data_IF_106616303977
#
_entry.id   IF_106616303977
#
_cell.length_a   1.000
_cell.length_b   1.000
_cell.length_c   1.000
_cell.angle_alpha   90.00
_cell.angle_beta   90.00
_cell.angle_gamma   90.00
#
_symmetry.space_group_name_H-M   'P 1'
#
loop_
_entity.id
_entity.type
_entity.pdbx_description
1 polymer ?
#
# COMPACT_ATOMS: atom_id res chain seq x y z
N UNK A 1 60.97 28.63 -57.52
CA UNK A 1 59.40 29.14 -56.78
C UNK A 1 58.68 27.98 -56.13
N UNK A 2 58.57 28.26 -54.75
CA UNK A 2 57.73 27.09 -54.29
C UNK A 2 56.89 27.75 -53.67
N UNK A 3 55.89 26.40 -54.10
CA UNK A 3 54.57 26.82 -53.58
C UNK A 3 54.16 26.12 -52.80
N UNK A 4 53.73 26.59 -51.37
CA UNK A 4 53.13 25.89 -49.98
C UNK A 4 51.63 25.86 -50.32
N UNK A 5 51.56 24.57 -49.94
CA UNK A 5 49.90 24.39 -50.29
C UNK A 5 48.96 24.45 -48.54
N UNK A 6 48.42 25.24 -48.01
CA UNK A 6 48.12 25.11 -46.44
C UNK A 6 46.67 24.34 -46.56
N UNK A 7 47.00 23.22 -45.91
CA UNK A 7 45.62 22.39 -46.08
C UNK A 7 45.02 22.75 -44.94
N UNK A 8 43.09 23.28 -45.26
CA UNK A 8 42.37 23.76 -43.81
C UNK A 8 41.90 22.72 -43.64
N UNK A 9 41.82 22.14 -42.22
CA UNK A 9 41.22 21.44 -41.75
C UNK A 9 40.22 21.87 -40.54
N UNK A 10 38.98 21.24 -41.32
CA UNK A 10 37.74 21.89 -40.58
C UNK A 10 37.49 20.55 -39.63
N UNK A 11 37.74 21.35 -38.51
CA UNK A 11 37.03 20.62 -37.20
C UNK A 11 35.48 20.84 -37.12
N UNK A 12 34.89 19.83 -37.18
CA UNK A 12 33.26 19.33 -36.92
C UNK A 12 33.30 19.58 -35.64
N UNK A 13 32.64 20.48 -35.48
CA UNK A 13 32.07 20.78 -33.53
C UNK A 13 31.25 19.83 -33.73
N UNK A 14 30.61 18.86 -33.04
CA UNK A 14 29.44 17.65 -32.34
C UNK A 14 29.54 18.77 -31.31
N UNK A 15 28.10 19.27 -32.14
CA UNK A 15 27.34 20.47 -30.94
C UNK A 15 26.50 18.88 -30.25
N UNK A 16 26.34 19.15 -28.83
CA UNK A 16 25.92 18.09 -28.11
C UNK A 16 23.91 18.47 -28.10
N UNK A 17 23.51 17.47 -28.96
CA UNK A 17 22.18 17.58 -29.31
C UNK A 17 21.44 17.47 -28.34
N UNK A 18 20.61 18.60 -27.84
CA UNK A 18 19.70 18.64 -27.07
C UNK A 18 18.22 17.87 -26.81
N UNK A 19 19.12 16.76 -25.75
CA UNK A 19 17.89 15.69 -25.79
C UNK A 19 16.66 16.46 -25.21
N UNK A 20 15.43 16.28 -26.20
CA UNK A 20 14.19 16.45 -25.55
C UNK A 20 13.63 16.02 -23.74
N UNK A 21 14.01 16.13 -22.68
CA UNK A 21 13.89 15.31 -21.47
C UNK A 21 12.33 15.03 -22.49
N UNK A 22 12.04 13.66 -22.14
CA UNK A 22 10.50 13.25 -22.53
C UNK A 22 10.06 13.36 -21.04
N UNK A 23 8.82 13.06 -20.89
CA UNK A 23 7.88 12.58 -19.45
C UNK A 23 7.07 11.73 -19.82
N UNK A 24 7.08 10.47 -18.60
CA UNK A 24 6.10 9.88 -18.84
C UNK A 24 5.40 10.04 -17.23
N UNK A 25 4.14 10.28 -17.84
CA UNK A 25 3.50 10.89 -16.47
C UNK A 25 2.82 9.80 -16.07
N UNK A 26 2.68 9.01 -14.62
CA UNK A 26 2.23 8.15 -14.11
C UNK A 26 0.92 8.91 -13.16
N UNK A 27 -0.24 8.30 -12.61
CA UNK A 27 -1.66 8.64 -12.69
C UNK A 27 -1.89 8.17 -11.08
N UNK A 28 -1.83 9.42 -9.97
CA UNK A 28 -1.84 8.85 -8.75
C UNK A 28 -3.94 9.25 -8.63
N UNK A 29 -4.13 8.03 -8.12
CA UNK A 29 -5.71 8.31 -7.86
C UNK A 29 -5.67 7.77 -6.34
N UNK A 30 -5.19 8.76 -5.10
CA UNK A 30 -4.91 8.87 -3.71
C UNK A 30 -5.96 9.55 -2.81
N UNK A 31 -6.33 8.48 -1.67
CA UNK A 31 -6.99 9.35 -0.46
C UNK A 31 -6.61 10.54 0.02
N UNK A 32 -5.80 11.56 -0.60
CA UNK A 32 -5.72 12.63 -0.09
C UNK A 32 -6.30 13.40 1.02
N UNK A 33 -7.72 13.10 0.90
CA UNK A 33 -8.33 13.44 1.86
C UNK A 33 -9.36 12.92 2.68
N UNK A 34 -10.19 12.68 3.53
CA UNK A 34 -11.38 12.26 3.91
C UNK A 34 -10.46 11.54 5.01
N UNK A 35 -11.38 10.42 5.67
CA UNK A 35 -10.50 9.04 6.18
C UNK A 35 -9.42 8.50 6.19
N UNK A 36 -8.78 8.50 4.79
CA UNK A 36 -7.41 7.84 4.66
C UNK A 36 -6.63 8.53 4.33
N UNK A 37 -7.12 10.36 4.68
CA UNK A 37 -6.23 10.69 4.39
C UNK A 37 -4.69 11.11 4.54
N UNK A 38 -4.20 10.56 5.77
CA UNK A 38 -3.22 9.85 6.21
C UNK A 38 -2.62 9.09 5.56
N UNK A 39 -3.13 8.35 5.17
CA UNK A 39 -2.66 7.17 3.99
C UNK A 39 -2.20 7.72 2.16
N UNK A 40 -3.18 8.72 1.79
CA UNK A 40 -3.04 9.29 0.99
C UNK A 40 -1.81 10.26 0.70
N UNK A 41 -1.74 11.06 1.74
CA UNK A 41 -0.42 12.09 1.83
C UNK A 41 0.62 11.43 2.31
N UNK A 42 1.32 10.07 3.44
CA UNK A 42 2.10 9.59 3.18
C UNK A 42 2.51 8.61 1.88
N UNK A 43 1.34 8.30 1.31
CA UNK A 43 1.39 7.64 0.17
C UNK A 43 1.87 8.35 -0.99
N UNK A 44 1.56 9.22 -1.44
CA UNK A 44 1.41 10.31 -2.59
C UNK A 44 3.95 10.71 -2.28
N UNK A 45 3.80 10.62 -0.94
CA UNK A 45 5.53 11.31 -0.95
C UNK A 45 6.56 10.26 -0.93
N UNK A 46 5.66 8.94 -0.83
CA UNK A 46 5.96 7.84 -0.89
C UNK A 46 6.72 7.26 -2.92
N UNK A 47 5.44 7.78 -3.23
CA UNK A 47 5.76 7.31 -4.90
C UNK A 47 6.91 8.50 -5.41
N UNK A 48 6.23 9.83 -4.98
CA UNK A 48 7.09 11.27 -5.45
C UNK A 48 8.61 10.96 -5.23
N UNK A 49 8.81 10.02 -4.14
CA UNK A 49 10.80 10.12 -3.65
C UNK A 49 11.17 8.90 -4.31
N UNK A 50 10.40 7.68 -4.60
CA UNK A 50 11.21 6.55 -5.31
C UNK A 50 11.10 7.24 -6.86
N UNK A 51 10.51 8.04 -7.49
CA UNK A 51 10.59 8.23 -8.62
C UNK A 51 11.61 9.65 -8.85
N UNK A 52 11.70 10.68 -7.68
CA UNK A 52 13.12 11.61 -7.98
C UNK A 52 13.94 10.67 -8.20
N UNK A 53 14.54 9.61 -6.87
CA UNK A 53 15.57 8.28 -7.03
C UNK A 53 15.59 7.84 -8.30
N UNK A 54 14.67 7.32 -9.01
CA UNK A 54 14.56 6.50 -10.30
C UNK A 54 15.02 8.04 -11.37
N UNK A 55 14.77 9.11 -11.36
CA UNK A 55 14.99 9.67 -12.18
C UNK A 55 16.29 10.81 -11.97
N UNK A 56 16.99 10.56 -10.55
CA UNK A 56 18.21 11.11 -10.46
C UNK A 56 19.07 10.01 -10.62
N UNK A 57 18.70 8.71 -10.76
CA UNK A 57 19.33 7.57 -11.33
C UNK A 57 19.79 7.41 -12.93
N UNK A 58 19.71 8.51 -13.46
CA UNK A 58 19.34 8.53 -14.63
C UNK A 58 17.97 8.70 -15.67
N UNK A 59 16.63 8.31 -15.37
CA UNK A 59 15.34 8.12 -15.94
C UNK A 59 14.80 7.06 -16.70
N UNK A 60 13.59 6.94 -16.66
CA UNK A 60 13.59 5.28 -17.65
C UNK A 60 13.27 5.84 -18.95
N UNK A 61 13.83 4.74 -19.68
CA UNK A 61 13.54 4.76 -20.86
C UNK A 61 13.98 6.19 -21.58
N UNK A 62 15.18 6.83 -21.13
CA UNK A 62 15.19 8.02 -20.94
C UNK A 62 14.50 9.24 -20.92
N UNK A 63 13.47 9.11 -20.57
CA UNK A 63 12.93 9.90 -19.84
C UNK A 63 12.96 10.32 -18.29
N UNK A 64 12.05 11.55 -17.58
CA UNK A 64 11.90 11.64 -16.64
C UNK A 64 10.51 11.62 -15.68
N UNK A 65 10.24 10.66 -14.70
CA UNK A 65 9.10 10.00 -14.32
C UNK A 65 8.06 11.40 -13.75
N UNK A 66 7.17 11.27 -13.84
CA UNK A 66 6.40 12.32 -13.14
C UNK A 66 5.03 12.09 -12.94
N UNK A 67 4.29 12.55 -11.60
CA UNK A 67 2.27 12.19 -11.48
C UNK A 67 1.83 13.42 -11.81
N UNK A 68 0.59 12.96 -12.13
CA UNK A 68 -0.47 13.45 -12.00
C UNK A 68 -1.41 13.05 -10.91
N UNK A 69 -1.39 13.81 -10.03
CA UNK A 69 -2.03 13.61 -8.41
C UNK A 69 -3.14 13.94 -8.45
N UNK A 70 -4.17 13.04 -8.01
CA UNK A 70 -6.02 13.28 -8.15
C UNK A 70 -6.09 12.99 -6.76
N UNK A 71 -7.05 13.46 -5.42
CA UNK A 71 -7.57 13.52 -4.33
C UNK A 71 -9.18 12.51 -4.64
N UNK A 72 -9.01 10.94 -4.33
CA UNK A 72 -10.46 10.72 -4.56
C UNK A 72 -11.26 10.93 -3.01
N UNK A 73 -10.80 12.06 -2.24
CA UNK A 73 -11.83 12.48 -1.11
C UNK A 73 -12.13 10.82 -0.05
N UNK A 74 -11.57 9.49 0.02
CA UNK A 74 -12.67 8.92 0.13
C UNK A 74 -13.86 8.51 -0.03
N UNK A 75 -13.81 8.70 -1.17
CA UNK A 75 -15.22 8.42 -2.06
C UNK A 75 -15.18 7.98 -3.48
N UNK A 76 -16.00 6.82 -3.61
CA UNK A 76 -15.48 5.73 -4.59
C UNK A 76 -16.17 6.09 -6.11
N UNK A 77 -17.04 6.86 -5.55
CA UNK A 77 -17.59 7.93 -7.27
C UNK A 77 -16.40 8.93 -7.76
N UNK A 78 -15.73 9.21 -6.90
CA UNK A 78 -14.67 10.86 -6.99
C UNK A 78 -13.31 9.95 -7.48
N UNK A 79 -13.09 8.78 -6.83
CA UNK A 79 -12.16 7.97 -7.74
C UNK A 79 -11.93 7.39 -8.75
N UNK A 80 -13.10 6.56 -9.37
CA UNK A 80 -13.89 6.40 -10.37
C UNK A 80 -13.63 7.32 -11.59
N UNK A 81 -14.00 9.03 -11.15
CA UNK A 81 -14.35 10.25 -11.80
C UNK A 81 -12.66 10.69 -12.04
N UNK A 82 -12.05 10.45 -11.19
CA UNK A 82 -10.24 10.91 -10.80
C UNK A 82 -9.69 9.66 -12.17
N UNK A 83 -10.12 8.26 -11.65
CA UNK A 83 -8.80 7.34 -12.63
C UNK A 83 -9.42 7.67 -14.13
N UNK A 84 -10.90 7.91 -14.45
CA UNK A 84 -11.28 7.73 -15.69
C UNK A 84 -10.57 9.40 -16.44
N UNK A 85 -10.27 10.20 -16.11
CA UNK A 85 -9.58 11.41 -16.78
C UNK A 85 -8.10 11.00 -16.71
N UNK A 86 -7.65 10.44 -15.81
CA UNK A 86 -6.27 10.62 -16.14
C UNK A 86 -6.03 9.14 -17.29
N UNK A 87 -6.95 8.19 -17.11
CA UNK A 87 -7.11 6.77 -18.41
C UNK A 87 -7.41 7.26 -19.68
N UNK A 88 -8.25 8.00 -19.39
CA UNK A 88 -9.23 8.20 -20.99
C UNK A 88 -8.43 9.68 -21.64
N UNK A 89 -8.02 10.46 -20.64
CA UNK A 89 -8.09 11.94 -21.35
C UNK A 89 -6.49 12.52 -21.12
N UNK A 90 -5.40 11.44 -19.70
CA UNK A 90 -4.63 12.30 -19.68
C UNK A 90 -3.90 10.82 -20.60
N UNK A 91 -4.32 9.83 -20.64
CA UNK A 91 -3.86 8.59 -21.26
C UNK A 91 -2.07 8.12 -20.75
N UNK A 92 -2.43 8.23 -19.26
CA UNK A 92 -1.55 7.42 -18.51
C UNK A 92 -1.34 5.99 -18.63
N UNK A 93 -0.04 5.57 -18.71
CA UNK A 93 0.33 4.03 -18.83
C UNK A 93 -0.21 2.98 -17.56
N UNK A 94 0.07 3.60 -16.21
CA UNK A 94 -0.16 2.89 -14.82
C UNK A 94 -1.17 3.96 -14.13
N UNK A 95 -2.08 3.81 -13.70
CA UNK A 95 -2.58 4.27 -12.08
C UNK A 95 -1.74 3.73 -10.70
N UNK A 96 -1.09 4.57 -9.94
CA UNK A 96 -1.01 3.91 -9.01
C UNK A 96 -2.06 4.43 -7.70
N UNK A 97 -2.26 3.61 -7.02
CA UNK A 97 -3.91 3.58 -5.92
C UNK A 97 -5.43 2.48 -6.31
N UNK A 98 -6.41 2.71 -5.84
CA UNK A 98 -6.48 3.66 -4.68
C UNK A 98 -5.79 2.92 -3.53
N UNK A 99 -5.19 3.40 -2.21
CA UNK A 99 -4.59 3.02 -1.32
C UNK A 99 -5.50 1.98 -0.66
N UNK A 100 -6.43 2.45 -0.39
CA UNK A 100 -7.23 1.23 0.71
C UNK A 100 -8.60 0.49 -0.59
N UNK A 101 -8.91 -0.48 -0.39
CA UNK A 101 -9.94 -1.19 -0.67
C UNK A 101 -11.02 -0.80 -1.70
N UNK A 102 -11.51 -0.42 -0.55
CA UNK A 102 -13.39 0.82 -1.29
C UNK A 102 -12.82 1.95 -2.44
N UNK A 103 -11.87 2.02 -2.92
CA UNK A 103 -11.38 3.01 -3.65
C UNK A 103 -11.09 1.72 -5.17
N UNK A 104 -9.85 1.11 -4.72
CA UNK A 104 -9.69 -0.05 -6.10
C UNK A 104 -10.22 -0.70 -6.28
N UNK A 105 -11.45 -1.27 -5.78
CA UNK A 105 -11.96 -2.08 -6.43
C UNK A 105 -12.85 -1.27 -7.56
N UNK A 106 -13.86 -0.73 -7.42
CA UNK A 106 -14.54 0.36 -8.32
C UNK A 106 -13.69 0.66 -9.18
N UNK A 107 -12.13 1.26 -9.07
CA UNK A 107 -11.32 1.99 -10.14
C UNK A 107 -10.89 0.63 -11.04
N UNK A 108 -10.69 0.23 -10.33
CA UNK A 108 -10.04 -1.71 -10.85
C UNK A 108 -11.58 -1.86 -12.28
N UNK A 109 -12.69 -2.58 -11.59
CA UNK A 109 -13.87 -2.99 -12.37
C UNK A 109 -14.07 -2.37 -13.31
N UNK A 110 -14.40 -1.11 -12.75
CA UNK A 110 -15.01 0.54 -14.12
C UNK A 110 -13.62 1.43 -14.65
N UNK A 111 -12.51 1.12 -15.11
CA UNK A 111 -11.45 1.62 -15.37
C UNK A 111 -10.89 1.02 -16.13
N UNK A 112 -9.33 0.62 -14.82
CA UNK A 112 -8.27 -0.16 -15.44
C UNK A 112 -8.41 -1.00 -15.98
N UNK A 113 -9.68 -2.19 -15.38
CA UNK A 113 -9.26 -3.04 -15.81
C UNK A 113 -10.02 -3.36 -17.60
N UNK A 114 -11.08 -2.52 -17.46
CA UNK A 114 -11.51 -2.73 -18.77
C UNK A 114 -10.76 -1.75 -19.80
N UNK A 115 -9.90 -0.85 -19.54
CA UNK A 115 -9.10 0.41 -20.34
C UNK A 115 -7.78 -0.78 -20.45
N UNK A 116 -7.37 -1.74 -19.59
CA UNK A 116 -6.03 -2.72 -19.38
C UNK A 116 -4.62 -1.65 -19.13
N UNK A 117 -4.91 -1.04 -18.16
CA UNK A 117 -3.93 -0.09 -18.07
C UNK A 117 -3.75 -0.26 -15.97
N UNK A 118 -2.19 -1.01 -16.43
CA UNK A 118 -1.81 -1.29 -14.77
C UNK A 118 -2.38 -0.74 -13.85
N UNK A 119 -2.41 -1.16 -12.58
CA UNK A 119 -3.50 -0.64 -11.47
C UNK A 119 -2.16 -1.09 -10.42
N UNK A 120 -1.43 -0.29 -9.56
CA UNK A 120 -0.46 -0.55 -8.42
C UNK A 120 -1.30 -0.32 -7.16
N UNK A 121 -1.84 -0.99 -6.63
CA UNK A 121 -2.64 -0.37 -4.87
C UNK A 121 -1.76 -0.73 -3.71
N UNK A 122 -1.00 -0.23 -3.55
CA UNK A 122 0.01 0.17 -1.98
C UNK A 122 -0.79 -0.40 -0.68
N UNK A 123 -1.99 -0.09 -0.32
CA UNK A 123 -2.87 -1.03 0.65
C UNK A 123 -4.42 -1.63 0.69
N UNK A 124 -4.74 -1.84 -0.22
CA UNK A 124 -5.80 -2.58 -0.34
C UNK A 124 -5.68 -4.00 -0.16
N UNK A 125 -6.18 -4.34 0.80
CA UNK A 125 -6.05 -5.73 1.39
C UNK A 125 -6.82 -6.67 0.93
N UNK A 126 -8.25 -6.34 1.06
CA UNK A 126 -9.07 -6.69 0.79
C UNK A 126 -9.26 -8.30 -0.16
N UNK A 127 -9.41 -9.22 -0.16
CA UNK A 127 -9.45 -10.57 -0.79
C UNK A 127 -10.78 -10.70 -1.87
N UNK A 128 -11.23 -9.46 -1.97
CA UNK A 128 -12.14 -9.67 -3.06
C UNK A 128 -11.54 -9.46 -4.55
N UNK A 129 -10.03 -8.04 -4.06
CA UNK A 129 -9.21 -8.31 -5.34
C UNK A 129 -8.68 -9.76 -5.99
N UNK A 130 -8.24 -10.72 -4.67
CA UNK A 130 -7.58 -11.72 -5.27
C UNK A 130 -8.85 -12.64 -6.08
N UNK A 131 -10.15 -12.07 -5.49
CA UNK A 131 -11.32 -13.44 -6.65
C UNK A 131 -11.64 -13.11 -7.64
N UNK A 132 -11.63 -11.33 -7.66
CA UNK A 132 -11.25 -10.73 -9.24
C UNK A 132 -10.72 -11.36 -10.36
N UNK A 133 -9.24 -11.24 -9.39
CA UNK A 133 -8.03 -12.05 -10.40
C UNK A 133 -8.64 -13.82 -10.59
N UNK A 134 -9.30 -13.83 -9.84
CA UNK A 134 -9.41 -15.77 -10.01
C UNK A 134 -10.40 -15.90 -10.77
N UNK A 135 -11.50 -14.81 -11.30
CA UNK A 135 -12.71 -14.93 -12.50
C UNK A 135 -11.87 -14.37 -13.27
N UNK A 136 -10.95 -14.05 -13.52
CA UNK A 136 -10.29 -13.10 -15.07
C UNK A 136 -10.50 -11.71 -15.18
N UNK A 137 -11.42 -10.92 -14.08
CA UNK A 137 -11.82 -9.40 -14.21
C UNK A 137 -11.28 -8.64 -14.28
N UNK A 138 -9.80 -8.72 -13.28
CA UNK A 138 -8.99 -7.56 -13.64
C UNK A 138 -8.13 -7.67 -14.96
N UNK A 139 -7.85 -8.34 -15.61
CA UNK A 139 -7.71 -8.34 -16.86
C UNK A 139 -5.80 -8.87 -16.61
N UNK A 140 -5.48 -9.32 -15.68
CA UNK A 140 -3.79 -9.01 -15.35
C UNK A 140 -3.25 -8.01 -15.05
N UNK A 141 -4.21 -6.59 -15.36
CA UNK A 141 -3.82 -5.51 -14.68
C UNK A 141 -3.55 -4.73 -13.01
N UNK A 142 -3.91 -6.07 -11.92
CA UNK A 142 -4.00 -5.40 -10.98
C UNK A 142 -2.94 -5.86 -9.91
N UNK A 143 -1.79 -5.15 -9.64
CA UNK A 143 -0.98 -5.83 -8.46
C UNK A 143 -1.38 -4.76 -7.03
N UNK A 144 -0.67 -5.54 -5.85
CA UNK A 144 -0.77 -4.82 -4.91
C UNK A 144 0.52 -5.22 -3.97
N UNK A 145 0.82 -4.22 -3.29
CA UNK A 145 2.50 -4.06 -1.88
C UNK A 145 2.13 -4.55 -0.48
N UNK A 146 1.04 -5.30 -1.01
CA UNK A 146 0.41 -5.70 0.78
C UNK A 146 -0.32 -6.80 0.66
N UNK A 147 -0.54 -7.75 1.81
CA UNK A 147 -1.03 -8.77 2.12
C UNK A 147 -1.88 -9.13 2.01
N UNK A 148 -3.04 -9.69 1.80
CA UNK A 148 -4.16 -10.19 1.79
C UNK A 148 -4.67 -10.48 3.10
N UNK A 149 -6.00 -9.71 3.22
CA UNK A 149 -6.51 -9.87 4.61
C UNK A 149 -6.97 -11.18 4.82
N UNK A 150 -7.13 -11.92 4.43
CA UNK A 150 -7.28 -13.72 4.01
C UNK A 150 -6.21 -14.54 4.85
N UNK A 151 -4.88 -14.06 4.88
CA UNK A 151 -3.91 -14.13 6.24
C UNK A 151 -4.36 -13.50 7.41
N UNK A 152 -4.63 -12.14 7.26
CA UNK A 152 -4.76 -11.33 8.04
C UNK A 152 -5.49 -12.28 9.16
N UNK A 153 -6.92 -11.99 8.80
CA UNK A 153 -8.09 -12.74 9.56
C UNK A 153 -7.23 -13.55 10.72
N UNK A 154 -6.24 -14.53 9.71
CA UNK A 154 -5.92 -15.86 10.65
C UNK A 154 -5.35 -15.60 11.56
N UNK A 155 -4.30 -14.85 11.39
CA UNK A 155 -3.37 -14.21 12.40
C UNK A 155 -4.08 -13.30 13.37
N UNK A 156 -4.98 -12.52 12.91
CA UNK A 156 -5.51 -11.69 13.90
C UNK A 156 -6.45 -12.50 14.95
N UNK A 157 -7.04 -13.73 14.40
CA UNK A 157 -7.61 -14.76 15.13
C UNK A 157 -6.60 -15.22 16.41
N UNK A 158 -5.27 -15.82 15.89
CA UNK A 158 -4.12 -16.29 16.93
C UNK A 158 -3.74 -15.70 17.51
N UNK A 159 -3.49 -14.09 17.40
CA UNK A 159 -3.37 -12.94 18.44
C UNK A 159 -4.51 -13.15 19.32
N UNK A 160 -5.62 -12.97 18.90
CA UNK A 160 -6.74 -12.41 20.14
C UNK A 160 -6.82 -13.45 21.00
N UNK A 161 -6.68 -15.16 20.35
CA UNK A 161 -6.34 -16.15 21.45
C UNK A 161 -5.44 -16.19 22.47
N UNK A 162 -4.24 -15.82 21.74
CA UNK A 162 -2.84 -15.97 22.70
C UNK A 162 -3.06 -14.56 23.79
N UNK A 163 -3.80 -13.40 23.69
CA UNK A 163 -3.83 -12.07 23.86
C UNK A 163 -5.05 -12.78 25.38
N UNK A 164 -5.85 -14.08 25.31
CA UNK A 164 -6.61 -14.24 26.18
C UNK A 164 -8.58 -13.55 26.02
N UNK A 165 -8.62 -13.53 24.77
CA UNK A 165 -9.99 -12.98 23.87
C UNK A 165 -10.71 -14.07 23.25
N UNK A 166 -11.40 -14.81 24.79
CA UNK A 166 -12.35 -15.64 24.55
C UNK A 166 -13.82 -15.19 23.60
N UNK A 167 -14.28 -13.98 24.56
CA UNK A 167 -15.34 -13.92 23.95
C UNK A 167 -15.51 -12.23 23.68
N UNK A 168 -15.36 -12.12 22.21
CA UNK A 168 -15.36 -10.88 21.70
C UNK A 168 -16.89 -10.21 21.11
N UNK A 169 -17.07 -9.17 20.48
CA UNK A 169 -17.70 -8.37 19.86
C UNK A 169 -17.17 -7.64 19.20
N UNK A 170 -17.61 -7.69 17.73
CA UNK A 170 -16.78 -7.09 16.64
C UNK A 170 -18.01 -5.86 15.74
N UNK A 171 -17.33 -4.59 15.94
CA UNK A 171 -17.38 -3.34 15.47
C UNK A 171 -16.78 -2.77 13.96
N UNK A 172 -17.25 -2.58 12.40
CA UNK A 172 -16.73 -3.44 11.46
C UNK A 172 -17.00 -2.09 10.48
N UNK A 173 -16.72 -1.51 9.77
CA UNK A 173 -16.72 -0.77 8.69
C UNK A 173 -17.88 -1.36 7.77
N UNK A 174 -19.05 -0.91 7.53
CA UNK A 174 -19.90 -1.56 6.74
C UNK A 174 -19.58 -1.42 4.76
N UNK A 175 -18.24 -1.79 4.43
CA UNK A 175 -17.91 -1.73 3.10
C UNK A 175 -16.78 -3.06 3.06
N UNK A 176 -16.40 -3.18 1.62
CA UNK A 176 -15.59 -4.38 1.64
C UNK A 176 -14.66 -4.91 2.39
N UNK A 177 -14.05 -3.97 2.67
CA UNK A 177 -12.75 -4.31 3.82
C UNK A 177 -13.04 -4.84 5.19
N UNK A 178 -14.19 -3.99 5.70
CA UNK A 178 -14.54 -4.71 6.89
C UNK A 178 -15.28 -5.68 7.12
N UNK A 179 -16.24 -5.93 6.01
CA UNK A 179 -17.25 -7.30 5.65
C UNK A 179 -16.22 -8.18 5.33
N UNK A 180 -15.32 -8.25 4.40
CA UNK A 180 -14.22 -9.48 4.21
C UNK A 180 -13.14 -9.51 5.53
N UNK A 181 -12.71 -8.68 6.59
CA UNK A 181 -11.94 -8.88 7.60
C UNK A 181 -12.82 -10.07 8.48
N UNK A 182 -13.54 -9.30 8.95
CA UNK A 182 -14.70 -9.96 9.55
C UNK A 182 -15.16 -11.69 9.60
N UNK A 183 -15.31 -11.83 8.41
CA UNK A 183 -15.79 -13.24 7.53
C UNK A 183 -14.20 -13.91 7.65
N UNK A 184 -13.16 -13.30 7.03
CA UNK A 184 -11.88 -13.87 7.57
C UNK A 184 -10.81 -14.22 8.60
N UNK A 185 -11.32 -13.53 9.52
CA UNK A 185 -11.17 -13.90 10.83
C UNK A 185 -12.30 -14.49 12.03
N UNK A 186 -13.45 -14.80 11.75
CA UNK A 186 -14.25 -15.23 11.97
C UNK A 186 -14.50 -17.43 12.41
N UNK A 187 -14.04 -17.73 10.77
CA UNK A 187 -13.85 -18.77 10.66
C UNK A 187 -12.44 -19.75 11.59
N UNK A 188 -11.25 -18.90 11.36
CA UNK A 188 -10.28 -19.16 12.40
C UNK A 188 -10.19 -19.18 13.90
N UNK A 189 -11.12 -17.96 14.10
CA UNK A 189 -11.23 -17.58 15.65
C UNK A 189 -11.96 -18.94 16.42
N UNK A 190 -13.58 -19.11 15.49
CA UNK A 190 -13.95 -20.10 16.75
C UNK A 190 -13.57 -20.96 16.44
N UNK A 191 -12.58 -21.45 15.13
CA UNK A 191 -11.81 -23.07 15.27
C UNK A 191 -10.95 -23.54 16.33
N UNK A 192 -10.01 -22.09 16.84
CA UNK A 192 -9.21 -21.98 18.17
C UNK A 192 -10.34 -21.90 19.51
N UNK A 193 -11.44 -21.75 19.54
CA UNK A 193 -12.42 -22.26 20.60
C UNK A 193 -13.05 -20.55 21.22
N UNK A 194 -12.25 -19.18 20.03
CA UNK A 194 -13.01 -18.12 20.64
C UNK A 194 -14.81 -18.00 20.12
N UNK A 195 -15.50 -16.82 21.13
CA UNK A 195 -17.02 -16.52 20.46
C UNK A 195 -16.78 -15.57 20.27
N UNK A 196 -17.41 -15.27 19.36
CA UNK A 196 -18.25 -13.58 18.63
C UNK A 196 -19.79 -13.93 19.22
N UNK A 197 -19.44 -12.22 19.89
CA UNK A 197 -20.86 -12.59 20.52
C UNK A 197 -22.31 -11.63 20.28
N UNK A 198 -21.30 -10.70 19.36
CA UNK A 198 -22.37 -9.99 17.89
C UNK A 198 -21.31 -9.49 16.89
N UNK A 199 -21.91 -9.26 15.58
CA UNK A 199 -21.33 -8.23 14.46
C UNK A 199 -21.97 -7.32 14.56
N UNK A 200 -21.73 -6.33 14.62
CA UNK A 200 -22.09 -4.39 14.37
C UNK A 200 -21.70 -3.73 13.53
N UNK A 201 -22.09 -3.80 11.94
CA UNK A 201 -21.60 -2.73 11.11
C UNK A 201 -21.90 -1.65 11.42
N UNK A 202 -21.35 -0.47 10.61
CA UNK A 202 -21.34 1.00 10.97
C UNK A 202 -21.30 1.65 9.52
N UNK A 203 -21.86 2.27 9.43
CA UNK A 203 -21.71 2.92 8.26
C UNK A 203 -20.69 4.23 7.94
N UNK A 204 -19.88 4.82 7.86
CA UNK A 204 -18.85 5.59 7.73
C UNK A 204 -19.37 6.91 7.77
N UNK A 205 -18.52 8.14 8.58
CA UNK A 205 -18.78 9.51 8.28
C UNK A 205 -19.73 9.84 9.34
N UNK A 206 -20.15 8.89 10.11
CA UNK A 206 -21.53 9.47 11.30
C UNK A 206 -20.63 10.60 12.07
N UNK A 207 -21.36 11.06 12.99
CA UNK A 207 -20.85 12.12 14.24
C UNK A 207 -21.32 11.25 15.52
N UNK A 208 -21.98 10.32 15.68
CA UNK A 208 -22.33 9.12 16.37
C UNK A 208 -22.03 8.12 16.20
N UNK A 209 -21.89 7.00 17.34
CA UNK A 209 -21.83 5.81 17.23
C UNK A 209 -22.44 4.85 18.70
N UNK A 210 -23.37 5.54 18.84
CA UNK A 210 -23.53 5.36 19.87
C UNK A 210 -24.85 3.75 20.02
N UNK A 211 -25.49 4.00 18.90
CA UNK A 211 -26.52 3.13 18.56
C UNK A 211 -25.47 1.30 18.63
N UNK A 212 -24.44 1.82 17.72
CA UNK A 212 -23.82 0.52 17.36
C UNK A 212 -23.43 -0.03 18.44
N UNK A 213 -22.12 0.92 19.20
CA UNK A 213 -21.86 0.54 20.71
C UNK A 213 -22.96 0.07 21.34
N UNK A 214 -23.40 0.62 21.92
CA UNK A 214 -24.75 -0.07 22.77
C UNK A 214 -25.56 -1.11 22.24
N UNK A 215 -25.48 -1.28 21.67
CA UNK A 215 -26.14 -2.78 20.63
C UNK A 215 -24.78 -4.15 20.82
N UNK A 216 -23.64 -3.39 20.73
CA UNK A 216 -22.29 -4.37 20.81
C UNK A 216 -21.97 -4.89 22.29
N UNK A 217 -22.26 -3.68 23.45
CA UNK A 217 -22.10 -4.38 24.83
C UNK A 217 -23.06 -5.23 25.30
N UNK A 218 -24.08 -5.38 24.59
CA UNK A 218 -25.34 -6.46 25.32
C UNK A 218 -25.03 -7.57 25.50
N UNK A 219 -23.46 -8.11 25.19
CA UNK A 219 -22.89 -9.47 25.38
C UNK A 219 -22.39 -10.06 26.52
N UNK A 220 -21.82 -8.48 27.27
CA UNK A 220 -20.64 -8.75 27.97
C UNK A 220 -19.47 -9.79 27.43
N UNK A 221 -18.79 -8.73 26.62
CA UNK A 221 -17.38 -9.29 26.07
C UNK A 221 -16.36 -8.99 26.85
N UNK A 222 -15.26 -9.74 26.49
CA UNK A 222 -13.45 -9.70 27.34
C UNK A 222 -13.19 -8.91 26.16
N UNK A 223 -13.35 -8.61 24.85
CA UNK A 223 -12.79 -7.48 24.23
C UNK A 223 -13.23 -6.94 22.74
N UNK A 224 -13.56 -5.84 23.09
CA UNK A 224 -14.04 -5.13 21.11
C UNK A 224 -12.88 -5.73 20.11
N UNK A 225 -13.31 -6.28 19.15
CA UNK A 225 -12.51 -6.14 17.85
C UNK A 225 -13.39 -5.15 16.48
N UNK A 226 -12.66 -3.77 17.31
CA UNK A 226 -13.02 -2.65 15.93
C UNK A 226 -12.04 -2.23 14.49
N UNK A 227 -12.63 -2.75 13.40
CA UNK A 227 -12.44 -2.71 12.37
C UNK A 227 -13.19 -1.82 11.40
N UNK A 228 -11.67 -0.85 11.60
CA UNK A 228 -12.27 0.78 11.15
C UNK A 228 -11.20 1.46 10.76
N UNK A 229 -11.90 2.64 10.40
CA UNK A 229 -10.20 3.74 9.73
C UNK A 229 -10.01 4.79 11.14
N UNK A 230 -8.58 5.37 11.31
CA UNK A 230 -8.36 5.82 12.34
C UNK A 230 -9.55 7.36 13.08
N UNK A 231 -9.93 7.96 12.59
CA UNK A 231 -11.04 8.99 12.64
C UNK A 231 -12.44 8.38 13.25
N UNK A 232 -13.33 7.51 12.15
CA UNK A 232 -14.67 6.52 12.75
C UNK A 232 -14.04 6.09 14.11
N UNK A 233 -12.93 4.87 13.84
CA UNK A 233 -12.55 4.00 14.75
C UNK A 233 -12.16 4.78 16.52
N UNK A 234 -11.77 6.07 16.02
CA UNK A 234 -11.29 7.18 17.48
C UNK A 234 -12.75 7.58 18.16
N UNK A 235 -13.69 7.62 17.11
CA UNK A 235 -15.15 7.96 17.93
C UNK A 235 -15.79 6.77 18.58
N UNK A 236 -15.69 5.84 17.63
CA UNK A 236 -16.76 4.68 18.13
C UNK A 236 -15.59 4.28 19.61
N UNK A 237 -14.61 3.92 19.90
CA UNK A 237 -13.73 3.56 21.37
C UNK A 237 -14.14 5.05 22.05
N UNK A 238 -13.86 6.22 21.82
CA UNK A 238 -14.24 6.58 22.76
C UNK A 238 -15.67 6.67 23.68
N UNK A 239 -16.78 6.41 22.44
CA UNK A 239 -18.35 6.00 23.00
C UNK A 239 -18.18 4.55 23.75
N UNK A 240 -17.15 3.81 23.64
CA UNK A 240 -17.24 2.27 24.04
C UNK A 240 -16.98 2.90 25.75
N UNK A 241 -15.52 3.49 25.32
CA UNK A 241 -14.93 3.82 26.89
C UNK A 241 -15.96 4.24 27.63
N UNK A 242 -16.59 5.14 27.25
CA UNK A 242 -17.84 6.25 28.24
C UNK A 242 -18.92 5.65 28.69
N UNK A 243 -19.37 4.76 27.81
CA UNK A 243 -20.39 4.08 28.24
C UNK A 243 -20.02 2.42 28.98
N UNK A 244 -18.66 2.43 29.53
CA UNK A 244 -18.05 1.34 30.56
C UNK A 244 -17.98 0.32 29.69
N UNK A 245 -17.63 0.36 28.50
CA UNK A 245 -16.58 -0.96 27.77
C UNK A 245 -15.70 -1.54 28.08
N UNK A 246 -15.61 -3.13 28.09
CA UNK A 246 -14.03 -3.29 28.35
C UNK A 246 -13.22 -2.70 27.38
N UNK A 247 -12.23 -2.11 28.51
CA UNK A 247 -10.84 -1.72 27.78
C UNK A 247 -9.91 -2.67 27.35
N UNK A 248 -10.44 -3.43 25.97
CA UNK A 248 -9.57 -4.60 26.21
C UNK A 248 -9.53 -4.32 24.46
N UNK A 249 -9.08 -4.43 23.26
CA UNK A 249 -9.16 -3.92 22.21
C UNK A 249 -8.50 -5.47 21.41
N UNK A 250 -8.86 -5.04 20.21
CA UNK A 250 -8.84 -6.00 19.08
C UNK A 250 -8.50 -5.03 18.08
N UNK A 251 -7.29 -4.40 16.80
CA UNK A 251 -7.37 -3.41 16.09
C UNK A 251 -6.34 -4.06 14.47
N UNK A 252 -7.48 -3.68 13.96
CA UNK A 252 -7.35 -3.93 12.47
C UNK A 252 -5.73 -2.76 12.16
N UNK A 253 -4.95 -2.84 10.94
CA UNK A 253 -4.27 -2.18 10.78
C UNK A 253 -3.74 -0.69 10.74
N UNK A 254 -5.39 -0.37 10.43
CA UNK A 254 -5.38 0.79 10.26
C UNK A 254 -5.52 2.17 11.40
N UNK A 255 -5.65 1.06 12.28
CA UNK A 255 -5.53 1.69 13.71
C UNK A 255 -4.24 1.70 14.43
N UNK A 256 -3.01 1.26 13.61
CA UNK A 256 -2.00 1.11 14.04
C UNK A 256 -1.34 2.97 13.86
N UNK A 257 -1.99 3.74 14.22
CA UNK A 257 -1.72 5.34 14.06
C UNK A 257 -1.64 5.95 15.12
N UNK A 258 -0.61 7.05 15.32
CA UNK A 258 -0.94 8.19 16.55
C UNK A 258 -1.81 9.26 16.34
N UNK A 259 -2.74 9.07 15.21
CA UNK A 259 -3.95 10.33 15.37
C UNK A 259 -4.90 9.26 16.13
N UNK A 260 -5.02 8.01 15.61
CA UNK A 260 -5.67 7.28 16.46
C UNK A 260 -5.72 7.09 17.93
N UNK A 261 -4.24 6.91 18.47
CA UNK A 261 -3.97 6.60 19.89
C UNK A 261 -4.20 8.52 20.53
N UNK A 262 -3.69 9.12 20.34
CA UNK A 262 -4.15 10.47 20.21
C UNK A 262 -5.48 11.27 20.47
N UNK A 263 -6.35 10.80 19.56
CA UNK A 263 -7.78 11.21 19.13
C UNK A 263 -8.46 10.18 20.30
N UNK A 264 -7.81 8.80 20.81
CA UNK A 264 -8.62 7.76 21.87
C UNK A 264 -8.22 8.52 23.11
N UNK A 265 -7.01 8.48 23.37
CA UNK A 265 -6.22 8.92 25.01
C UNK A 265 -5.85 7.69 24.65
N UNK A 266 -4.21 8.02 25.28
CA UNK A 266 -3.29 6.46 25.55
C UNK A 266 -3.78 5.67 27.07
N UNK A 267 -4.32 6.67 27.94
CA UNK A 267 -4.81 5.75 28.71
C UNK A 267 -5.60 4.66 29.09
N UNK A 268 -6.59 4.64 27.92
CA UNK A 268 -7.38 4.07 27.60
C UNK A 268 -6.92 3.14 26.74
N UNK A 269 -5.70 2.90 26.41
CA UNK A 269 -5.79 1.87 24.97
C UNK A 269 -4.09 0.80 25.77
N UNK A 270 -4.12 1.34 26.78
CA UNK A 270 -3.01 0.16 27.28
C UNK A 270 -3.36 -1.50 27.66
N UNK A 271 -4.89 -1.70 26.73
CA UNK A 271 -5.15 -3.68 26.56
C UNK A 271 -5.19 -3.21 25.23
N UNK A 272 -4.87 -2.74 24.44
CA UNK A 272 -4.94 -2.70 22.63
C UNK A 272 -3.76 -3.61 22.00
N UNK A 273 -4.32 -4.51 21.53
CA UNK A 273 -3.68 -5.34 20.35
C UNK A 273 -4.18 -4.96 19.16
N UNK A 274 -3.46 -5.62 18.02
CA UNK A 274 -3.71 -5.44 17.05
C UNK A 274 -2.43 -6.36 15.98
N UNK A 275 -2.87 -6.30 14.70
CA UNK A 275 -2.15 -7.03 13.58
C UNK A 275 -2.04 -5.60 12.17
N UNK A 276 -0.96 -6.20 11.50
CA UNK A 276 -0.93 -5.66 10.43
C UNK A 276 0.18 -6.52 9.77
N UNK A 277 0.12 -5.84 8.20
CA UNK A 277 1.36 -6.44 7.28
C UNK A 277 2.50 -6.30 7.68
N UNK A 278 3.21 -7.39 7.65
CA UNK A 278 4.50 -6.69 8.23
C UNK A 278 5.64 -6.80 7.62
N UNK A 279 6.91 -6.22 7.72
CA UNK A 279 7.62 -5.98 6.69
C UNK A 279 9.22 -7.24 7.40
N UNK A 280 10.14 -7.39 5.85
CA UNK A 280 11.12 -7.97 6.43
C UNK A 280 12.44 -6.83 6.04
N UNK A 281 12.67 -6.82 6.98
CA UNK A 281 13.82 -5.57 7.08
C UNK A 281 15.28 -5.77 6.23
N UNK A 282 15.07 -5.01 5.22
CA UNK A 282 16.47 -5.01 4.04
C UNK A 282 17.00 -3.75 3.95
N UNK A 283 17.87 -3.78 3.33
CA UNK A 283 18.83 -2.58 3.23
C UNK A 283 17.81 -1.46 2.29
N UNK A 284 17.00 -1.65 1.50
CA UNK A 284 15.31 -0.86 1.07
C UNK A 284 14.99 -0.08 2.53
N UNK A 285 14.76 -0.48 3.28
CA UNK A 285 14.12 -0.37 4.84
C UNK A 285 15.04 0.25 5.12
N UNK A 286 16.36 0.13 5.82
CA UNK A 286 17.24 1.10 6.29
C UNK A 286 17.12 2.61 5.23
N UNK A 287 17.23 2.47 4.39
CA UNK A 287 16.94 3.53 3.55
C UNK A 287 16.45 4.22 2.96
N UNK A 288 14.71 3.66 3.78
CA UNK A 288 13.83 4.89 3.00
C UNK A 288 13.61 4.92 4.91
N UNK A 289 13.78 4.40 5.68
CA UNK A 289 13.68 5.45 6.95
C UNK A 289 14.55 6.07 7.21
N UNK A 290 15.92 6.07 6.65
CA UNK A 290 17.23 7.08 6.84
C UNK A 290 16.40 8.54 5.99
N UNK A 291 15.72 8.15 4.96
CA UNK A 291 15.80 9.42 4.03
C UNK A 291 14.30 9.94 3.81
N UNK A 292 12.86 9.48 4.41
CA UNK A 292 11.76 9.50 3.81
C UNK A 292 11.38 10.70 4.45
N UNK A 293 11.81 11.46 6.22
CA UNK A 293 11.10 11.60 7.22
C UNK A 293 11.84 12.93 6.32
N UNK A 294 13.09 13.29 5.94
CA UNK A 294 13.56 14.74 5.46
C UNK A 294 13.38 15.33 4.09
N UNK A 295 12.94 14.02 3.04
CA UNK A 295 12.30 14.84 1.77
C UNK A 295 11.02 14.59 1.95
N UNK A 296 9.85 14.17 2.89
CA UNK A 296 8.27 14.39 2.80
C UNK A 296 7.74 15.21 4.47
N UNK A 297 8.52 15.33 5.23
CA UNK A 297 8.40 15.78 6.48
C UNK A 297 7.26 14.85 7.68
N UNK A 298 7.07 14.02 6.80
CA UNK A 298 6.26 12.68 7.44
C UNK A 298 6.88 11.34 7.81
N UNK A 299 6.61 10.90 9.36
CA UNK A 299 7.29 9.83 9.74
C UNK A 299 7.23 8.44 8.54
N UNK A 300 8.58 8.08 8.75
CA UNK A 300 8.23 6.68 7.54
C UNK A 300 7.45 5.70 8.30
N UNK A 301 7.14 5.65 9.84
CA UNK A 301 5.92 4.69 10.00
C UNK A 301 4.50 5.00 9.93
N UNK A 302 4.56 6.21 8.55
CA UNK A 302 3.44 6.65 8.47
C UNK A 302 2.71 5.81 7.99
N UNK A 303 0.87 5.57 7.93
CA UNK A 303 0.95 4.05 7.14
C UNK A 303 0.74 4.15 6.06
N UNK A 304 1.25 2.77 5.02
CA UNK A 304 1.23 2.49 3.71
C UNK A 304 2.60 3.58 2.93
N UNK A 305 3.32 4.50 3.71
CA UNK A 305 4.54 5.07 3.05
C UNK A 305 5.70 4.12 3.17
N UNK A 306 5.66 3.23 3.75
CA UNK A 306 6.57 1.68 2.70
C UNK A 306 6.05 1.24 1.40
N UNK A 307 5.29 0.90 1.38
CA UNK A 307 4.55 -0.27 0.72
C UNK A 307 4.07 0.77 -1.07
N UNK A 308 3.89 2.47 -0.13
CA UNK A 308 3.97 3.52 -1.40
C UNK A 308 4.92 3.75 -2.33
N UNK A 309 5.99 3.55 -1.42
CA UNK A 309 7.93 3.72 -2.21
C UNK A 309 7.79 2.49 -3.07
N UNK A 310 7.76 1.27 -2.56
CA UNK A 310 7.67 0.30 -3.58
C UNK A 310 7.12 0.20 -4.59
N UNK A 311 5.69 0.71 -4.58
CA UNK A 311 4.40 1.07 -5.66
C UNK A 311 5.33 1.84 -6.52
N UNK A 312 6.06 2.94 -6.27
CA UNK A 312 6.65 3.51 -7.10
C UNK A 312 7.82 2.94 -7.89
N UNK A 313 8.69 2.41 -7.04
CA UNK A 313 9.95 1.54 -7.39
C UNK A 313 9.30 0.64 -8.62
N UNK A 314 8.72 -0.46 -8.11
CA UNK A 314 8.24 -1.18 -9.23
C UNK A 314 7.55 -1.06 -10.40
N UNK A 315 6.76 0.19 -10.20
CA UNK A 315 6.27 0.90 -11.49
C UNK A 315 7.53 1.34 -12.82
N UNK A 316 8.35 2.11 -12.13
CA UNK A 316 9.73 2.82 -12.54
C UNK A 316 10.23 1.69 -12.86
N UNK A 317 10.92 0.84 -12.51
CA UNK A 317 11.71 -0.71 -12.80
C UNK A 317 10.61 -1.44 -14.19
N UNK A 318 9.56 -1.37 -13.93
CA UNK A 318 8.43 -2.30 -14.78
C UNK A 318 8.48 -1.05 -16.21
N UNK A 319 8.50 0.07 -16.15
CA UNK A 319 8.47 1.35 -17.45
C UNK A 319 9.49 1.04 -18.23
N UNK A 320 10.91 0.53 -17.23
CA UNK A 320 12.19 0.57 -17.67
C UNK A 320 12.50 -0.36 -18.76
N UNK A 321 12.02 -1.91 -17.50
CA UNK A 321 12.14 -3.27 -18.30
C UNK A 321 11.34 -3.33 -19.60
N UNK A 322 10.34 -2.89 -19.49
CA UNK A 322 9.50 -2.57 -21.22
C UNK A 322 9.79 -1.49 -22.07
N UNK A 323 10.95 -1.10 -21.90
CA UNK A 323 11.34 0.39 -22.57
C UNK A 323 10.57 1.21 -22.94
N UNK A 324 9.64 1.65 -22.21
CA UNK A 324 8.72 2.89 -21.89
C UNK A 324 7.35 2.74 -21.46
N UNK A 325 6.35 3.37 -22.02
CA UNK A 325 5.39 3.59 -21.48
C UNK A 325 3.83 2.61 -22.09
N UNK A 326 4.37 1.28 -22.62
CA UNK A 326 3.73 0.47 -23.32
C UNK A 326 2.59 -0.34 -22.38
N UNK A 327 2.05 0.03 -22.08
CA UNK A 327 0.88 -0.80 -21.20
C UNK A 327 0.47 -1.95 -21.40
N UNK A 328 0.06 -2.66 -22.36
CA UNK A 328 0.65 -4.05 -22.67
C UNK A 328 1.47 -4.61 -22.26
N UNK A 329 2.65 -3.87 -22.12
CA UNK A 329 3.77 -5.07 -21.66
C UNK A 329 4.39 -4.56 -20.08
N UNK A 330 3.39 -3.71 -19.56
CA UNK A 330 3.58 -3.49 -17.99
C UNK A 330 3.85 -4.54 -17.03
N UNK A 331 2.55 -5.50 -17.03
CA UNK A 331 1.96 -6.16 -16.21
C UNK A 331 3.14 -7.64 -16.28
N UNK A 332 3.54 -7.90 -17.64
CA UNK A 332 4.95 -8.60 -17.86
C UNK A 332 5.91 -8.16 -17.09
N UNK A 333 6.16 -6.72 -17.49
CA UNK A 333 7.74 -6.42 -16.80
C UNK A 333 7.54 -6.01 -15.03
N UNK A 334 6.36 -5.72 -14.39
CA UNK A 334 6.24 -5.80 -13.59
C UNK A 334 6.48 -6.88 -12.59
N UNK A 335 6.24 -7.87 -12.59
CA UNK A 335 7.02 -9.56 -12.57
C UNK A 335 8.28 -9.46 -12.51
N UNK A 336 8.89 -8.70 -13.47
CA UNK A 336 10.08 -9.17 -14.03
C UNK A 336 11.20 -8.03 -13.05
N UNK A 337 10.72 -7.45 -12.36
CA UNK A 337 11.14 -6.36 -12.01
C UNK A 337 11.98 -6.97 -10.95
N UNK A 338 10.55 -8.15 -10.43
CA UNK A 338 11.07 -9.18 -8.64
C UNK A 338 11.44 -10.70 -9.74
N UNK A 339 12.18 -11.00 -10.23
CA UNK A 339 12.50 -11.95 -11.11
C UNK A 339 14.07 -12.91 -10.02
N UNK A 340 13.04 -14.09 -9.18
CA UNK A 340 14.22 -14.30 -8.09
C UNK A 340 15.36 -14.87 -9.19
N UNK A 341 15.90 -15.07 -9.82
CA UNK A 341 16.84 -15.30 -10.79
C UNK A 341 17.61 -13.98 -11.33
N UNK A 342 16.96 -12.55 -10.89
CA UNK A 342 18.00 -11.55 -10.77
C UNK A 342 19.29 -11.04 -10.04
N UNK A 343 20.18 -10.37 -10.29
CA UNK A 343 20.73 -9.56 -8.99
C UNK A 343 19.65 -8.66 -8.29
N UNK A 344 20.34 -8.72 -7.01
CA UNK A 344 19.28 -7.65 -6.02
C UNK A 344 20.03 -6.29 -6.04
N UNK A 345 18.34 -5.60 -6.30
CA UNK A 345 18.55 -4.44 -6.22
C UNK A 345 17.73 -3.69 -5.19
N UNK A 346 18.20 -2.84 -4.56
CA UNK A 346 17.35 -2.30 -3.37
C UNK A 346 16.74 -0.90 -3.56
N UNK A 347 16.44 0.21 -2.66
CA UNK A 347 15.87 1.31 -2.70
C UNK A 347 16.95 2.27 -3.15
N UNK A 348 16.70 3.14 -3.93
CA UNK A 348 17.51 4.46 -3.33
C UNK A 348 18.19 4.61 -5.46
N UNK A 349 18.93 6.09 -5.44
CA UNK A 349 19.30 6.47 -6.83
C UNK A 349 20.20 5.48 -6.81
N UNK A 350 21.97 5.13 -6.35
CA UNK A 350 22.83 4.16 -6.80
C UNK A 350 22.09 3.06 -7.18
N UNK A 351 21.14 2.36 -6.45
CA UNK A 351 21.44 0.84 -7.01
C UNK A 351 19.93 1.19 -7.81
N UNK A 352 19.17 2.32 -7.98
CA UNK A 352 18.18 1.74 -9.34
C UNK A 352 19.66 2.54 -10.17
N UNK A 353 20.19 3.53 -10.24
CA UNK A 353 21.04 3.42 -11.08
C UNK A 353 21.71 2.07 -12.04
N UNK A 354 22.22 1.43 -11.01
CA UNK A 354 22.67 -0.29 -10.93
C UNK A 354 21.52 -1.10 -11.87
N UNK A 355 20.49 -0.75 -11.31
CA UNK A 355 19.20 -1.56 -11.94
C UNK A 355 18.96 -1.49 -13.49
N UNK A 356 19.20 0.32 -13.78
CA UNK A 356 18.53 0.99 -15.09
C UNK A 356 19.96 0.22 -16.44
N UNK A 357 21.17 0.33 -15.42
CA UNK A 357 22.08 -0.46 -16.39
C UNK A 357 22.52 -2.28 -16.79
N UNK A 358 21.96 -2.99 -15.53
CA UNK A 358 21.37 -4.40 -15.91
C UNK A 358 20.45 -4.53 -17.00
N UNK A 359 18.90 -3.84 -17.44
CA UNK A 359 18.44 -3.56 -17.85
C UNK A 359 18.69 -3.52 -19.29
N UNK A 360 19.43 -2.40 -19.29
CA UNK A 360 19.78 -1.91 -20.42
C UNK A 360 20.77 -2.74 -21.11
N UNK A 361 21.28 -4.04 -20.36
CA UNK A 361 22.32 -4.93 -20.80
C UNK A 361 21.32 -6.14 -21.19
N UNK A 362 20.28 -6.05 -21.08
CA UNK A 362 19.14 -7.62 -20.88
C UNK A 362 19.60 -8.38 -19.58
N UNK A 363 20.19 -7.57 -18.57
CA UNK A 363 19.83 -8.77 -17.41
C UNK A 363 18.65 -9.01 -16.29
N UNK A 364 18.39 -9.66 -16.05
CA UNK A 364 17.23 -9.66 -14.90
C UNK A 364 17.84 -9.43 -13.67
N UNK A 365 16.78 -8.19 -13.03
CA UNK A 365 16.79 -7.99 -11.63
C UNK A 365 15.98 -8.56 -10.79
N UNK A 366 16.36 -8.30 -9.32
CA UNK A 366 15.13 -8.72 -8.29
C UNK A 366 15.37 -7.58 -6.91
N UNK A 367 14.23 -6.70 -7.61
CA UNK A 367 14.00 -5.81 -6.44
C UNK A 367 13.67 -6.43 -5.03
N UNK A 368 14.27 -5.72 -3.89
CA UNK A 368 13.74 -6.41 -2.72
C UNK A 368 13.40 -4.67 -2.21
N UNK A 369 12.22 -4.87 -1.88
CA UNK A 369 12.18 -3.73 -1.45
C UNK A 369 11.72 -3.28 -0.08
N UNK A 370 11.01 -1.78 -0.07
CA UNK A 370 11.36 -1.19 1.90
C UNK A 370 10.42 -2.15 2.48
N UNK A 371 9.05 -2.82 1.57
CA UNK A 371 8.96 -4.09 2.81
C UNK A 371 9.43 -5.19 2.79
N UNK A 372 10.55 -5.94 1.96
CA UNK A 372 11.43 -6.53 2.50
C UNK A 372 11.59 -7.62 0.88
N UNK A 373 11.53 -8.66 0.44
CA UNK A 373 11.44 -9.44 -0.39
C UNK A 373 9.78 -9.69 -1.29
N UNK A 374 10.07 -8.97 -2.02
CA UNK A 374 8.65 -8.94 -3.24
C UNK A 374 8.37 -10.35 -4.21
N UNK A 375 7.33 -10.89 -4.58
CA UNK A 375 7.40 -12.26 -5.11
C UNK A 375 5.37 -12.27 -5.53
N UNK A 376 5.24 -11.66 -6.92
CA UNK A 376 3.72 -11.49 -7.27
C UNK A 376 3.26 -13.09 -7.29
N UNK A 377 2.13 -13.65 -7.21
CA UNK A 377 1.34 -14.51 -7.14
C UNK A 377 0.93 -14.70 -8.63
N UNK A 378 -0.20 -14.94 -9.41
CA UNK A 378 -0.90 -15.29 -10.69
C UNK A 378 -1.79 -14.31 -10.58
N UNK A 379 -2.25 -13.76 -9.70
CA UNK A 379 -3.31 -12.78 -9.93
C UNK A 379 -2.51 -11.39 -9.21
N UNK A 380 -1.25 -11.21 -8.86
CA UNK A 380 -0.92 -10.26 -8.65
C UNK A 380 -0.30 -9.57 -7.39
N UNK A 381 -1.19 -10.68 -6.24
CA UNK A 381 -0.67 -10.70 -4.65
C UNK A 381 0.20 -10.71 -4.13
N UNK A 382 0.63 -10.16 -2.99
CA UNK A 382 2.16 -10.88 -2.33
C UNK A 382 2.09 -11.43 -1.12
N UNK A 383 2.99 -12.39 -0.34
CA UNK A 383 2.70 -12.62 0.80
C UNK A 383 3.62 -12.40 1.56
N UNK A 384 3.55 -12.31 3.11
CA UNK A 384 4.76 -11.93 3.63
C UNK A 384 4.31 -11.96 5.00
N UNK A 385 4.72 -11.30 5.99
CA UNK A 385 4.33 -11.70 7.74
C UNK A 385 3.90 -10.79 7.86
N UNK A 386 3.19 -11.18 9.12
CA UNK A 386 2.07 -9.70 10.07
C UNK A 386 2.95 -10.06 11.17
N UNK A 387 2.91 -8.56 11.57
CA UNK A 387 3.63 -7.87 12.97
C UNK A 387 2.20 -7.53 13.80
N UNK A 388 2.49 -8.27 14.97
CA UNK A 388 1.38 -8.41 15.89
C UNK A 388 2.17 -7.18 16.94
N UNK A 389 0.96 -6.11 17.39
CA UNK A 389 1.40 -5.22 18.20
C UNK A 389 0.89 -4.87 19.31
N UNK A 390 1.31 -3.64 20.03
CA UNK A 390 0.57 -3.37 21.44
C UNK A 390 0.90 -2.18 21.24
N UNK A 391 -0.50 -1.44 21.95
CA UNK A 391 -0.36 0.18 22.19
C UNK A 391 0.35 0.23 24.12
N UNK A 392 1.71 0.49 23.88
CA UNK A 392 2.51 0.74 25.26
C UNK A 392 2.66 1.87 25.27
N UNK A 393 2.35 2.90 26.54
CA UNK A 393 2.95 4.25 26.93
C UNK A 393 2.81 5.20 25.87
N UNK A 394 1.66 4.85 25.35
CA UNK A 394 0.60 5.77 23.48
C UNK A 394 1.62 5.90 22.75
N UNK A 395 2.14 4.77 22.31
CA UNK A 395 3.00 4.05 21.50
C UNK A 395 3.23 2.82 20.78
N UNK A 396 2.64 2.55 19.50
CA UNK A 396 2.57 1.07 18.71
C UNK A 396 4.19 0.41 19.47
N UNK A 397 3.84 -1.17 19.76
CA UNK A 397 5.09 -1.33 19.60
C UNK A 397 5.05 -2.89 19.09
N UNK A 398 5.68 -3.45 18.51
CA UNK A 398 5.91 -4.53 18.02
C UNK A 398 6.27 -5.68 19.13
N UNK A 399 5.30 -6.59 19.41
CA UNK A 399 5.35 -7.51 20.67
C UNK A 399 5.49 -8.86 19.98
N UNK A 400 5.53 -9.20 18.38
CA UNK A 400 5.51 -10.70 17.88
C UNK A 400 5.48 -10.10 16.51
N UNK A 401 6.04 -11.14 15.59
CA UNK A 401 5.85 -12.24 14.60
C UNK A 401 5.07 -12.94 13.93
N UNK A 402 3.87 -13.13 12.96
CA UNK A 402 3.81 -14.52 12.19
C UNK A 402 4.11 -14.43 10.79
N UNK A 403 5.18 -15.88 10.45
CA UNK A 403 5.31 -16.21 9.22
C UNK A 403 4.01 -16.56 8.33
N UNK A 404 4.38 -16.30 7.48
CA UNK A 404 3.42 -17.46 6.31
C UNK A 404 2.96 -18.97 6.40
N UNK A 405 4.32 -19.29 7.15
CA UNK A 405 4.00 -20.79 7.16
C UNK A 405 2.93 -20.71 8.86
N UNK A 406 2.86 -19.85 9.50
CA UNK A 406 1.90 -19.88 10.64
C UNK A 406 0.62 -19.02 10.72
N UNK A 407 -0.04 -18.56 9.36
CA UNK A 407 -1.30 -18.21 9.06
C UNK A 407 -1.77 -19.40 7.74
N UNK A 408 -0.99 -19.72 7.18
CA UNK A 408 -1.57 -20.57 5.81
C UNK A 408 -2.56 -21.76 6.59
#
# INVERSE_FOLDING_TARGET
MKRTLFATVAALALLPGTSFACNITIGLVLELTGEAGAYGQAGAKSVEMAFRDLNDAGGVAGCTLKTDTRDSQTQANVAVDAATQLVQVGHVPVVIGGIISPMSIPILTSVTGPAKVLQVSPASSSPTLTALGREGKTNGVFFRTITSDALQGVAAAKFAIDQGMKKIVIIHQNNDFGVNLVKEFTAPYTALGGTIVSVTPYNAKQSDYSAEVTAAMAGEPDALYLISDPVDGATIARQWVSQGGVQKFLLNDGMNSDDFINAVGAEYLGNAFGTSSGTVASASTDYFNANYQAFSGIDPAAPAADRSYDAGALVGLALAIAGGPDAAKLPDALRRAVDPAGEVIHAGKDEFAKALALIAEGKPIRYEGVIGPIAFDEYGDISGPFRLWQIVDGKVTTVGELTNADVD
#
